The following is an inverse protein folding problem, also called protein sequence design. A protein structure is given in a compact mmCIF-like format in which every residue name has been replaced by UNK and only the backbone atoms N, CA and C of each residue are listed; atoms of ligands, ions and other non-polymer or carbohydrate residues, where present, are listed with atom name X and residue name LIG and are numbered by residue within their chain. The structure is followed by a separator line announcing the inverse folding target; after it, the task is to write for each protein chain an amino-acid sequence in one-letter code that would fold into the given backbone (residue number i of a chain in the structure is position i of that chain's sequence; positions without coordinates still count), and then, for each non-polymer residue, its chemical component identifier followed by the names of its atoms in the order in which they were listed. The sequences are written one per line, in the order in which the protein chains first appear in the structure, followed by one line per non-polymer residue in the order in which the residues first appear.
data_IF_052969430846
#
_entry.id   IF_052969430846
#
_cell.length_a   1.000
_cell.length_b   1.000
_cell.length_c   1.000
_cell.angle_alpha   90.00
_cell.angle_beta   90.00
_cell.angle_gamma   90.00
#
_symmetry.space_group_name_H-M   'P 1'
#
loop_
_entity.id
_entity.type
_entity.pdbx_description
1 polymer ?
#
# COMPACT_ATOMS: atom_id res chain seq x y z
N UNK A 1 -6.85 -3.62 -0.12
CA UNK A 1 -5.60 -3.18 -1.04
C UNK A 1 -4.90 -3.67 -0.41
N UNK A 2 -4.68 -3.89 0.86
CA UNK A 2 -2.75 -4.63 1.29
C UNK A 2 -2.67 -5.58 -0.17
N UNK A 3 -3.91 -7.02 0.46
CA UNK A 3 -3.79 -8.18 -0.61
C UNK A 3 -3.20 -8.17 -1.80
N UNK A 4 -3.53 -7.03 -2.53
CA UNK A 4 -3.49 -6.65 -4.14
C UNK A 4 -1.98 -6.20 -4.00
N UNK A 5 -1.64 -5.49 -3.06
CA UNK A 5 -0.32 -5.02 -2.75
C UNK A 5 0.76 -6.48 -2.78
N UNK A 6 0.36 -6.76 -1.98
CA UNK A 6 1.54 -8.32 -2.16
C UNK A 6 1.72 -8.64 -2.93
N UNK A 7 0.10 -9.88 -3.27
CA UNK A 7 -0.08 -10.28 -4.68
C UNK A 7 0.90 -9.15 -5.84
N UNK A 8 0.65 -8.16 -6.49
CA UNK A 8 1.58 -7.03 -6.87
C UNK A 8 3.12 -7.60 -7.01
N UNK A 9 3.69 -7.10 -5.37
CA UNK A 9 5.25 -7.70 -5.31
C UNK A 9 5.50 -9.43 -5.78
N UNK A 10 5.13 -10.15 -5.25
CA UNK A 10 4.81 -11.67 -5.96
C UNK A 10 5.21 -11.78 -7.33
N UNK A 11 3.97 -11.31 -8.03
CA UNK A 11 4.32 -11.11 -9.53
C UNK A 11 5.53 -10.27 -9.95
N UNK A 12 6.29 -9.56 -9.31
CA UNK A 12 7.56 -8.85 -9.40
C UNK A 12 8.48 -9.90 -9.26
N UNK A 13 8.50 -10.35 -8.05
CA UNK A 13 9.71 -11.30 -7.75
C UNK A 13 9.38 -12.95 -8.71
N UNK A 14 8.24 -13.29 -8.65
CA UNK A 14 8.32 -14.33 -10.55
C UNK A 14 8.91 -13.88 -11.47
N UNK A 15 8.55 -12.69 -11.62
CA UNK A 15 9.26 -12.55 -12.75
C UNK A 15 10.51 -12.27 -13.26
N UNK A 16 11.74 -11.73 -11.52
CA UNK A 16 12.86 -11.83 -11.39
C UNK A 16 13.33 -13.38 -11.53
N UNK A 17 12.26 -14.22 -10.98
CA UNK A 17 13.16 -15.47 -10.84
C UNK A 17 13.09 -16.36 -12.35
N UNK A 18 11.49 -16.18 -12.86
CA UNK A 18 11.53 -17.06 -14.26
C UNK A 18 11.79 -15.58 -15.68
N UNK A 19 11.95 -14.68 -16.02
CA UNK A 19 12.30 -13.71 -16.62
C UNK A 19 11.10 -13.80 -17.97
N UNK A 20 10.10 -14.52 -17.34
CA UNK A 20 8.49 -14.70 -18.59
C UNK A 20 7.53 -13.07 -17.88
N UNK A 21 7.80 -12.63 -19.20
CA UNK A 21 6.83 -11.22 -19.09
C UNK A 21 5.30 -11.34 -18.89
N UNK A 22 5.17 -12.62 -18.65
CA UNK A 22 3.40 -12.41 -18.08
C UNK A 22 3.76 -11.93 -16.57
N UNK A 23 4.26 -12.53 -15.85
CA UNK A 23 4.03 -11.94 -14.44
C UNK A 23 4.52 -10.38 -14.46
N UNK A 24 5.54 -10.04 -15.20
CA UNK A 24 5.81 -8.69 -15.24
C UNK A 24 4.66 -7.93 -15.89
N UNK A 25 3.74 -8.04 -17.15
CA UNK A 25 2.57 -7.31 -17.45
C UNK A 25 1.52 -7.75 -16.10
N UNK A 26 1.47 -8.43 -15.24
CA UNK A 26 0.25 -9.10 -13.97
C UNK A 26 0.96 -7.57 -12.97
N UNK A 27 2.10 -7.51 -12.54
CA UNK A 27 2.57 -6.66 -11.61
C UNK A 27 2.26 -5.32 -11.71
N UNK A 28 2.54 -4.67 -13.33
CA UNK A 28 1.86 -4.01 -13.87
C UNK A 28 0.33 -2.91 -13.90
N UNK A 29 -0.35 -4.17 -14.61
CA UNK A 29 -1.65 -4.33 -13.86
C UNK A 29 -1.96 -4.16 -13.03
N UNK A 30 -1.60 -4.56 -12.43
CA UNK A 30 -2.17 -4.83 -10.59
C UNK A 30 -1.77 -3.81 -9.61
N UNK A 31 -0.59 -3.03 -10.01
CA UNK A 31 -0.26 -1.67 -9.73
C UNK A 31 -1.20 -0.52 -10.20
N UNK A 32 -1.78 -0.70 -11.44
CA UNK A 32 -2.23 0.20 -12.04
C UNK A 32 -3.79 0.42 -11.73
N UNK A 33 -4.72 -0.93 -11.15
CA UNK A 33 -5.53 -0.74 -10.82
C UNK A 33 -5.62 -0.48 -9.62
N UNK A 34 -4.43 -0.38 -8.23
CA UNK A 34 -4.68 0.06 -7.42
C UNK A 34 -4.49 1.54 -7.52
N UNK A 35 -3.42 2.19 -8.38
CA UNK A 35 -3.26 3.49 -8.31
C UNK A 35 -4.89 4.27 -9.17
N UNK A 36 -5.69 3.93 -9.72
CA UNK A 36 -7.14 3.68 -10.39
C UNK A 36 -8.24 4.03 -9.40
N UNK A 37 -8.45 2.50 -8.59
CA UNK A 37 -9.28 2.33 -8.24
C UNK A 37 -9.53 2.83 -6.78
N UNK A 38 -8.19 2.44 -6.14
CA UNK A 38 -8.44 3.01 -4.52
C UNK A 38 -7.80 4.40 -3.65
N UNK A 39 -8.12 4.87 -4.90
CA UNK A 39 -7.42 6.90 -4.66
C UNK A 39 -8.98 7.05 -4.45
N UNK A 40 -8.58 7.79 -3.19
CA UNK A 40 -9.95 8.56 -2.31
C UNK A 40 -9.59 9.98 -3.25
N UNK A 41 -8.64 10.71 -3.04
CA UNK A 41 -8.32 11.93 -2.92
C UNK A 41 -6.60 11.74 -3.03
N UNK A 42 -6.22 12.18 -4.72
CA UNK A 42 -5.34 12.21 -5.41
C UNK A 42 -3.61 13.14 -4.53
N UNK A 43 -4.58 14.00 -4.18
CA UNK A 43 -3.60 15.16 -3.73
C UNK A 43 -2.95 14.83 -1.96
N UNK A 44 -4.25 14.14 -1.64
CA UNK A 44 -4.17 13.60 -0.10
C UNK A 44 -3.27 12.52 -0.26
N UNK A 45 -3.18 11.47 -1.09
CA UNK A 45 -2.85 10.36 -1.39
C UNK A 45 -3.49 9.52 -0.31
N UNK A 46 -4.80 9.65 -0.16
CA UNK A 46 -5.34 9.17 0.89
C UNK A 46 -6.00 7.84 -0.17
N UNK A 47 -6.35 6.72 0.77
CA UNK A 47 -6.37 5.23 -0.14
C UNK A 47 -7.69 4.80 0.57
N UNK A 48 -8.79 4.02 -0.09
CA UNK A 48 -9.61 3.16 0.33
C UNK A 48 -8.75 1.56 0.80
N UNK A 49 -9.34 1.03 2.33
CA UNK A 49 -8.87 -0.19 2.48
C UNK A 49 -9.44 -1.28 1.83
N UNK A 50 -10.72 -1.33 1.30
CA UNK A 50 -11.51 -2.52 0.44
C UNK A 50 -11.77 -1.72 -0.55
N UNK A 51 -12.64 -2.15 -1.57
CA UNK A 51 -13.49 -2.17 -3.00
C UNK A 51 -14.42 -3.57 -2.87
N UNK A 52 -15.99 -2.66 -2.66
CA UNK A 52 -16.78 -3.92 -2.90
C UNK A 52 -17.72 -3.54 -4.48
N UNK A 53 -17.54 -4.18 -5.68
CA UNK A 53 -18.38 -3.96 -6.70
C UNK A 53 -17.71 -2.34 -7.18
N UNK A 54 -16.55 -2.24 -7.13
CA UNK A 54 -15.98 -0.67 -7.63
C UNK A 54 -16.19 0.62 -6.43
N UNK A 55 -16.64 -0.04 -5.24
CA UNK A 55 -17.20 1.17 -3.97
C UNK A 55 -16.10 0.57 -3.37
N UNK A 56 -15.46 2.16 -2.73
CA UNK A 56 -14.92 2.29 -1.73
C UNK A 56 -15.36 1.95 -0.54
N UNK A 57 -14.70 1.38 0.24
CA UNK A 57 -15.04 1.32 1.86
C UNK A 57 -13.59 1.21 3.04
N UNK A 58 -14.34 1.94 3.99
CA UNK A 58 -13.03 2.03 4.52
C UNK A 58 -12.01 2.90 4.62
N UNK A 59 -11.23 3.47 4.99
CA UNK A 59 -9.76 4.21 5.18
C UNK A 59 -8.68 3.65 5.24
N UNK A 60 -7.80 3.44 4.15
CA UNK A 60 -6.87 2.41 4.34
C UNK A 60 -5.60 2.81 5.63
N UNK A 61 -5.57 1.61 6.14
CA UNK A 61 -4.45 1.40 7.73
C UNK A 61 -3.31 1.55 7.06
N UNK A 62 -2.43 1.50 8.29
CA UNK A 62 -1.08 1.48 7.88
C UNK A 62 -0.57 0.55 7.40
N UNK A 63 -1.00 -0.75 7.14
CA UNK A 63 -0.61 -2.09 6.74
C UNK A 63 -0.41 -1.77 4.97
N UNK A 64 -2.05 -1.01 4.90
CA UNK A 64 -2.23 -0.85 3.50
C UNK A 64 -1.11 -0.03 2.58
N UNK A 65 -1.10 1.31 3.24
CA UNK A 65 0.52 2.21 2.94
C UNK A 65 1.46 1.29 2.90
N UNK A 66 2.30 0.60 3.99
CA UNK A 66 3.45 -0.16 3.94
C UNK A 66 3.66 -0.99 2.58
N UNK A 67 2.12 -1.94 2.55
CA UNK A 67 2.22 -2.74 1.41
C UNK A 67 2.25 -1.95 -0.44
N UNK A 68 1.99 -1.16 -0.03
CA UNK A 68 1.78 -0.18 -1.56
C UNK A 68 2.75 0.37 -1.59
N UNK A 69 3.68 1.17 -0.85
CA UNK A 69 4.45 1.41 -1.19
C UNK A 69 5.69 0.50 -1.02
N UNK A 70 5.93 -0.59 -1.05
CA UNK A 70 6.74 -1.90 -1.33
C UNK A 70 6.80 -2.33 -2.73
N UNK A 71 4.83 -2.80 -3.34
CA UNK A 71 4.79 -2.73 -4.22
C UNK A 71 5.42 -1.45 -5.38
N UNK A 72 5.07 -0.49 -4.91
CA UNK A 72 5.70 0.75 -6.43
C UNK A 72 6.79 0.31 -6.28
N UNK A 73 7.84 0.31 -5.26
CA UNK A 73 9.23 0.14 -5.75
C UNK A 73 9.46 -1.30 -6.32
N UNK A 74 8.90 -2.13 -6.20
CA UNK A 74 9.21 -3.72 -6.46
C UNK A 74 9.12 -3.37 -7.92
N UNK A 75 7.93 -2.47 -8.51
CA UNK A 75 7.53 -2.26 -9.69
C UNK A 75 8.84 -1.19 -10.68
N UNK A 76 8.65 -0.15 -9.56
CA UNK A 76 9.90 0.52 -10.31
C UNK A 76 11.21 -0.10 -10.72
N UNK A 77 11.76 -1.29 -9.94
CA UNK A 77 12.72 -2.56 -10.32
C UNK A 77 12.62 -2.94 -11.57
N UNK A 78 11.98 -2.97 -11.74
CA UNK A 78 11.40 -3.93 -13.45
C UNK A 78 10.85 -3.21 -14.44
N UNK A 79 10.82 -1.71 -14.36
CA UNK A 79 10.15 -0.78 -15.08
C UNK A 79 11.12 0.40 -15.25
N UNK A 80 11.63 0.76 -14.50
CA UNK A 80 12.65 1.67 -14.60
C UNK A 80 11.34 3.09 -14.79
N UNK A 81 10.14 3.11 -14.30
CA UNK A 81 9.62 4.01 -14.38
C UNK A 81 9.31 5.13 -12.90
N UNK A 82 10.09 6.26 -12.79
CA UNK A 82 10.07 7.22 -11.96
C UNK A 82 8.87 7.62 -11.41
N UNK A 83 7.49 7.40 -12.20
CA UNK A 83 6.55 7.57 -11.51
C UNK A 83 6.02 6.78 -10.36
N UNK A 84 6.17 5.43 -10.11
CA UNK A 84 6.03 4.84 -8.92
C UNK A 84 7.00 4.95 -8.35
N UNK A 85 8.24 5.51 -7.87
CA UNK A 85 8.89 6.31 -6.93
C UNK A 85 8.29 7.41 -6.40
N UNK A 86 7.93 8.52 -7.09
CA UNK A 86 7.04 9.30 -6.75
C UNK A 86 6.18 9.36 -5.93
N UNK A 87 4.97 8.11 -6.43
CA UNK A 87 3.83 7.92 -5.77
C UNK A 87 4.29 7.33 -4.57
N UNK A 88 5.55 6.28 -4.85
CA UNK A 88 6.04 6.08 -2.77
C UNK A 88 6.58 7.39 -2.10
N UNK A 89 7.07 7.99 -2.61
CA UNK A 89 7.41 9.40 -1.74
C UNK A 89 6.22 10.06 -1.17
N UNK A 90 4.72 9.75 -2.02
CA UNK A 90 3.87 10.48 -1.46
C UNK A 90 3.09 9.96 -0.48
N UNK A 91 3.05 8.42 -0.67
CA UNK A 91 2.35 7.64 0.61
C UNK A 91 2.94 7.88 1.55
N UNK A 92 4.59 7.70 1.55
CA UNK A 92 6.06 7.81 2.72
C UNK A 92 5.30 9.14 3.68
N UNK A 93 5.17 10.33 3.06
CA UNK A 93 4.93 11.66 3.25
C UNK A 93 3.99 11.64 4.06
N UNK A 94 2.92 11.19 3.26
CA UNK A 94 0.90 10.94 3.89
C UNK A 94 1.19 9.94 5.09
N UNK A 95 2.04 8.55 5.50
CA UNK A 95 2.02 7.93 6.29
C UNK A 95 3.00 9.29 7.62
N UNK A 96 3.96 9.68 7.60
CA UNK A 96 4.54 10.63 8.18
C UNK A 96 3.85 11.54 8.57
N UNK A 97 3.16 11.98 8.43
CA UNK A 97 1.64 13.29 8.21
C UNK A 97 0.55 12.62 9.24
N UNK A 98 0.10 11.85 8.87
CA UNK A 98 -0.80 11.14 9.30
C UNK A 98 -0.92 10.34 10.54
N UNK A 99 -0.28 9.21 10.38
CA UNK A 99 -0.15 7.74 10.96
C UNK A 99 1.09 8.08 12.40
N UNK A 100 2.45 9.10 12.77
CA UNK A 100 3.40 9.06 13.52
C UNK A 100 3.03 9.14 14.28
N UNK A 101 2.93 8.51 15.67
CA UNK A 101 3.03 8.73 16.90
C UNK A 101 4.35 9.22 17.65
N UNK A 102 4.30 9.94 19.08
CA UNK A 102 5.32 11.38 19.09
C UNK A 102 6.77 10.28 20.13
N UNK A 103 5.93 8.58 20.06
CA UNK A 103 7.00 8.10 20.69
C UNK A 103 7.96 7.45 19.60
N UNK A 104 7.74 8.36 18.27
CA UNK A 104 8.21 7.79 16.95
C UNK A 104 7.85 6.30 16.19
N UNK A 105 7.05 5.73 17.12
CA UNK A 105 6.20 4.92 16.49
C UNK A 105 5.12 5.40 15.33
N UNK A 106 4.43 4.71 14.93
CA UNK A 106 3.17 5.07 13.86
C UNK A 106 2.16 4.40 14.05
N UNK A 107 0.56 4.72 14.23
CA UNK A 107 -0.65 4.60 14.78
C UNK A 107 -1.06 3.53 13.50
N UNK A 108 -1.79 2.76 14.04
CA UNK A 108 -2.38 1.37 13.06
C UNK A 108 -3.14 2.14 11.87
N UNK A 109 -4.11 3.57 12.33
CA UNK A 109 -4.92 4.02 11.77
C UNK A 109 -4.50 5.69 11.62
N UNK A 110 -5.17 6.62 10.63
CA UNK A 110 -4.72 7.83 10.67
C UNK A 110 -5.51 8.25 11.36
N UNK A 111 -4.90 10.13 11.96
CA UNK A 111 -5.49 10.92 12.69
C UNK A 111 -6.90 11.59 12.42
N UNK A 112 -7.10 11.13 10.84
CA UNK A 112 -8.71 12.03 10.41
C UNK A 112 -9.55 10.71 10.99
N UNK A 113 -9.05 9.54 10.94
CA UNK A 113 -10.82 8.78 11.14
C UNK A 113 -10.71 8.92 12.97
N UNK A 114 -11.99 9.44 12.54
CA UNK A 114 -12.99 9.84 13.61
C UNK A 114 -13.97 9.08 14.10
N UNK A 115 -14.08 7.80 13.21
CA UNK A 115 -14.84 6.84 13.87
C UNK A 115 -14.09 5.77 14.44
N UNK A 116 -13.14 5.63 14.77
CA UNK A 116 -11.66 4.86 15.86
C UNK A 116 -11.63 5.67 17.31
N UNK A 117 -12.36 5.47 18.25
CA UNK A 117 -12.38 5.86 19.55
C UNK A 117 -11.01 5.91 20.51
N UNK A 118 -10.16 5.29 20.23
CA UNK A 118 -8.92 4.55 20.55
C UNK A 118 -7.59 4.20 19.40
N UNK A 119 -6.45 5.16 18.76
CA UNK A 119 -5.67 4.98 17.63
C UNK A 119 -4.58 3.77 18.80
N UNK A 120 -4.72 2.83 18.30
CA UNK A 120 -3.47 1.81 18.94
C UNK A 120 -1.92 1.93 17.62
N UNK A 121 -0.94 1.60 18.53
CA UNK A 121 0.19 1.38 17.75
C UNK A 121 0.72 -0.48 18.31
N UNK A 122 1.01 -0.82 16.76
CA UNK A 122 1.05 -2.29 17.37
C UNK A 122 2.41 -2.63 16.99
N UNK A 123 2.95 -3.81 18.02
CA UNK A 123 4.22 -3.95 18.13
C UNK A 123 4.83 -5.44 18.00
N UNK A 124 3.38 -6.08 17.10
CA UNK A 124 3.78 -7.10 16.54
C UNK A 124 3.17 -7.65 15.11
N UNK A 125 4.39 -8.45 15.18
CA UNK A 125 3.76 -8.87 13.25
C UNK A 125 2.73 -10.04 13.05
N UNK A 126 1.48 -9.89 12.93
CA UNK A 126 0.31 -10.58 13.16
C UNK A 126 0.23 -11.86 12.47
N UNK A 127 0.75 -11.75 11.23
CA UNK A 127 1.55 -12.49 10.20
C UNK A 127 2.19 -13.60 10.63
N UNK A 128 3.31 -13.34 11.82
CA UNK A 128 4.05 -14.61 12.56
C UNK A 128 3.66 -15.27 13.64
N UNK A 129 2.31 -14.90 13.57
CA UNK A 129 1.74 -15.66 14.98
C UNK A 129 0.88 -17.08 14.64
N UNK A 130 0.79 -17.95 13.51
CA UNK A 130 0.45 -19.00 13.31
C UNK A 130 0.96 -19.74 13.73
N UNK A 131 1.41 -20.24 15.02
CA UNK A 131 1.09 -21.72 15.63
C UNK A 131 -0.05 -22.17 16.02
#
# INVERSE_FOLDING_TARGET
LCWNALMCSAYVEAFKASANPHYRNMAVETIQVILDQFVIDPQDAKLWHTLTHGVGKYHAVLEDYAACIQALLDVYDITGNMLYVNKAIQYTTHVQTHFSAADGMYFFTAGYQHDVPVRATEHSDRFASTR
#
